data_IF_326735429228
#
_entry.id   IF_326735429228
#
_cell.length_a   1.000
_cell.length_b   1.000
_cell.length_c   1.000
_cell.angle_alpha   90.00
_cell.angle_beta   90.00
_cell.angle_gamma   90.00
#
_symmetry.space_group_name_H-M   'P 1'
#
loop_
_entity.id
_entity.type
_entity.pdbx_description
1 polymer ?
#
# COMPACT_ATOMS: atom_id res chain seq x y z
N UNK A 1 5.82 -2.14 -4.50
CA UNK A 1 6.67 -2.74 -3.40
C UNK A 1 7.14 -3.60 -3.91
N UNK A 2 7.99 -4.58 -3.73
CA UNK A 2 8.13 -5.75 -3.64
C UNK A 2 8.19 -6.39 -2.34
N UNK A 3 7.43 -7.75 -2.56
CA UNK A 3 7.37 -8.39 -1.16
C UNK A 3 8.77 -9.23 -0.88
N UNK A 4 8.78 -9.21 0.66
CA UNK A 4 9.98 -9.88 0.56
C UNK A 4 9.64 -12.24 2.00
N UNK A 5 9.44 -12.33 1.05
CA UNK A 5 9.10 -14.03 1.60
C UNK A 5 9.96 -14.45 2.83
N UNK A 6 10.88 -14.19 2.94
CA UNK A 6 11.76 -13.80 4.01
C UNK A 6 11.53 -13.09 5.47
N UNK A 7 10.72 -12.31 5.05
CA UNK A 7 10.02 -11.42 6.54
C UNK A 7 8.75 -12.18 7.09
N UNK A 8 7.93 -12.78 5.80
CA UNK A 8 6.67 -12.97 5.80
C UNK A 8 6.65 -13.97 6.68
N UNK A 9 7.49 -15.22 6.24
CA UNK A 9 8.46 -16.40 7.74
C UNK A 9 8.72 -16.20 8.34
N UNK A 10 9.23 -15.12 8.46
CA UNK A 10 10.49 -14.70 9.68
C UNK A 10 8.74 -14.53 11.24
N UNK A 11 7.73 -13.88 10.27
CA UNK A 11 6.35 -12.97 11.16
C UNK A 11 5.88 -14.25 11.27
N UNK A 12 5.84 -15.45 10.69
CA UNK A 12 5.04 -16.29 11.45
C UNK A 12 5.87 -17.43 12.71
N UNK A 13 7.06 -17.03 12.32
CA UNK A 13 8.07 -17.96 13.54
C UNK A 13 8.16 -17.53 14.74
N UNK A 14 8.04 -15.56 14.45
CA UNK A 14 8.10 -15.05 15.62
C UNK A 14 6.34 -15.58 16.24
N UNK A 15 5.70 -15.95 16.06
CA UNK A 15 4.18 -16.00 16.56
C UNK A 15 4.10 -17.19 17.10
N UNK A 16 4.97 -18.34 16.61
CA UNK A 16 4.72 -19.91 16.79
C UNK A 16 4.62 -20.17 18.25
N UNK A 17 3.83 -20.93 18.29
CA UNK A 17 3.72 -21.19 20.01
C UNK A 17 3.12 -19.85 20.53
N UNK A 18 2.86 -18.64 20.58
CA UNK A 18 2.53 -17.43 20.96
C UNK A 18 1.28 -16.72 20.81
N UNK A 19 0.66 -17.37 20.02
CA UNK A 19 -1.11 -16.94 19.28
C UNK A 19 -1.80 -18.56 19.22
N UNK A 20 -3.23 -17.66 19.06
CA UNK A 20 -4.01 -19.01 19.31
C UNK A 20 -4.56 -19.10 17.71
N UNK A 21 -5.30 -19.88 17.51
CA UNK A 21 -5.88 -19.99 15.91
C UNK A 21 -7.71 -19.68 16.42
N UNK A 22 -8.11 -18.41 15.58
CA UNK A 22 -9.49 -17.89 16.02
C UNK A 22 -10.36 -17.78 14.76
N UNK A 23 -11.46 -18.10 13.82
CA UNK A 23 -11.88 -17.21 13.11
C UNK A 23 -12.52 -16.08 13.23
N UNK A 24 -13.29 -15.85 14.76
CA UNK A 24 -13.84 -15.36 15.13
C UNK A 24 -12.68 -13.79 15.69
N UNK A 25 -11.52 -13.70 16.01
CA UNK A 25 -10.89 -13.28 16.53
C UNK A 25 -9.48 -13.42 15.66
N UNK A 26 -9.29 -12.93 14.81
CA UNK A 26 -8.53 -13.28 13.03
C UNK A 26 -8.05 -12.04 13.06
N UNK A 27 -8.21 -11.07 13.84
CA UNK A 27 -7.10 -9.64 13.23
C UNK A 27 -5.81 -9.26 14.01
N UNK A 28 -5.36 -10.57 14.91
CA UNK A 28 -4.55 -10.33 15.90
C UNK A 28 -4.62 -9.41 17.34
N UNK A 29 -4.07 -9.05 18.59
CA UNK A 29 -2.49 -9.63 18.52
C UNK A 29 -2.18 -10.98 18.74
N UNK A 30 -3.07 -11.66 19.34
CA UNK A 30 -3.08 -12.90 20.11
C UNK A 30 -3.46 -13.87 19.84
N UNK A 31 -4.35 -14.10 18.40
CA UNK A 31 -5.09 -14.49 17.43
C UNK A 31 -5.16 -14.66 15.79
N UNK A 32 -4.94 -15.69 15.23
CA UNK A 32 -5.19 -15.52 13.91
C UNK A 32 -6.01 -16.57 13.25
N UNK A 33 -6.65 -16.97 12.17
CA UNK A 33 -7.13 -17.60 11.24
C UNK A 33 -5.60 -18.09 10.10
N UNK A 34 -5.98 -18.85 9.29
CA UNK A 34 -5.06 -19.32 8.43
C UNK A 34 -4.65 -18.43 7.24
N UNK A 35 -5.91 -17.45 6.76
CA UNK A 35 -5.62 -16.61 5.97
C UNK A 35 -5.95 -15.58 6.14
N UNK A 36 -5.52 -15.18 7.52
CA UNK A 36 -5.16 -13.44 8.41
C UNK A 36 -3.80 -14.06 8.52
N UNK A 37 -3.09 -15.34 9.40
CA UNK A 37 -1.74 -15.10 9.33
C UNK A 37 -1.21 -15.17 8.23
N UNK A 38 -1.79 -15.30 7.10
CA UNK A 38 -1.08 -15.17 5.57
C UNK A 38 -0.97 -13.55 5.41
N UNK A 39 -2.46 -12.96 5.52
CA UNK A 39 -2.21 -11.77 4.94
C UNK A 39 -1.56 -10.96 5.99
N UNK A 40 -1.05 -10.98 7.15
CA UNK A 40 -0.73 -9.77 7.93
C UNK A 40 0.65 -10.63 7.92
N UNK A 41 1.21 -11.70 7.40
CA UNK A 41 2.93 -12.15 7.57
C UNK A 41 2.83 -11.66 6.04
N UNK A 42 2.60 -11.63 4.96
CA UNK A 42 2.78 -10.92 3.87
C UNK A 42 2.57 -9.49 3.71
N UNK A 43 1.77 -8.73 4.70
CA UNK A 43 1.99 -7.42 4.73
C UNK A 43 3.38 -7.01 5.31
N UNK A 44 3.29 -7.41 6.39
CA UNK A 44 4.56 -7.26 7.00
C UNK A 44 5.79 -7.40 6.26
N UNK A 45 5.36 -8.26 5.08
CA UNK A 45 6.77 -8.21 4.31
C UNK A 45 6.49 -7.31 2.85
N UNK A 46 5.53 -6.15 3.08
CA UNK A 46 5.25 -5.30 1.31
C UNK A 46 4.51 -5.79 0.99
N UNK A 47 3.83 -6.62 0.98
CA UNK A 47 2.14 -6.86 0.28
C UNK A 47 1.36 -5.25 0.66
N UNK A 48 0.67 -5.34 -0.33
CA UNK A 48 -0.26 -4.03 -0.40
C UNK A 48 -1.31 -4.42 0.38
N UNK A 49 -2.02 -3.58 1.20
CA UNK A 49 -3.05 -4.34 2.21
C UNK A 49 -4.30 -4.35 1.09
N UNK A 50 -5.16 -5.23 1.02
CA UNK A 50 -6.73 -5.59 1.32
C UNK A 50 -7.57 -4.60 2.13
N UNK A 51 -7.48 -3.70 2.70
CA UNK A 51 -8.00 -3.20 3.73
C UNK A 51 -8.63 -4.08 5.34
N UNK A 52 -8.54 -5.37 4.64
CA UNK A 52 -9.05 -6.38 5.57
C UNK A 52 -8.20 -7.78 5.69
N UNK A 53 -8.44 -8.68 6.66
CA UNK A 53 -7.25 -9.91 6.38
C UNK A 53 -8.17 -10.94 5.23
N UNK A 54 -7.64 -10.86 4.74
CA UNK A 54 -8.36 -11.73 3.30
C UNK A 54 -8.67 -13.31 3.71
N UNK A 55 -9.94 -13.50 3.65
CA UNK A 55 -10.25 -14.80 3.46
C UNK A 55 -9.94 -15.57 2.49
N UNK A 56 -9.89 -17.15 2.61
CA UNK A 56 -9.23 -18.17 1.31
C UNK A 56 -10.09 -17.82 0.09
N UNK A 57 -11.81 -17.37 0.32
CA UNK A 57 -11.98 -16.88 -1.10
C UNK A 57 -11.39 -15.69 -1.87
N UNK A 58 -11.12 -14.72 -1.32
CA UNK A 58 -10.57 -13.36 -1.78
C UNK A 58 -8.73 -13.10 -1.63
N UNK A 59 -8.51 -14.31 -1.24
CA UNK A 59 -7.48 -14.71 -1.15
C UNK A 59 -6.14 -15.00 -2.34
N UNK A 60 -6.66 -15.59 -3.29
CA UNK A 60 -6.79 -15.87 -4.29
C UNK A 60 -6.42 -14.52 -5.44
N UNK A 61 -7.04 -13.27 -5.66
CA UNK A 61 -7.22 -11.76 -5.96
C UNK A 61 -6.22 -11.23 -5.26
N UNK A 62 -6.51 -11.17 -4.13
CA UNK A 62 -5.23 -10.69 -3.35
C UNK A 62 -3.81 -10.76 -3.52
N UNK A 63 -3.43 -12.41 -3.93
CA UNK A 63 -2.41 -12.53 -4.29
C UNK A 63 -1.75 -11.91 -5.89
N UNK A 64 -2.27 -12.15 -6.25
CA UNK A 64 -2.22 -11.65 -8.00
C UNK A 64 -2.17 -10.05 -8.07
N UNK A 65 -2.94 -9.16 -7.04
CA UNK A 65 -2.68 -8.12 -6.71
C UNK A 65 -1.26 -7.93 -6.43
N UNK A 66 -0.41 -8.47 -5.61
CA UNK A 66 0.69 -8.58 -4.94
C UNK A 66 1.51 -9.05 -5.64
N UNK A 67 1.62 -9.52 -7.29
CA UNK A 67 2.59 -9.99 -7.90
C UNK A 67 2.37 -11.28 -7.79
N UNK A 68 1.48 -12.20 -7.38
CA UNK A 68 1.76 -13.99 -7.41
C UNK A 68 1.10 -14.44 -8.72
N UNK A 69 1.79 -14.74 -8.78
CA UNK A 69 0.88 -16.24 -10.61
C UNK A 69 0.74 -17.20 -9.74
N UNK A 70 -0.16 -17.99 -10.59
CA UNK A 70 -0.99 -19.07 -10.31
C UNK A 70 0.13 -19.95 -10.95
N UNK A 71 0.68 -20.80 -10.30
CA UNK A 71 2.09 -21.77 -10.89
C UNK A 71 1.07 -23.19 -10.85
N UNK A 72 0.30 -23.49 -10.26
CA UNK A 72 -0.19 -24.74 -10.27
C UNK A 72 -1.96 -25.26 -9.75
N UNK A 73 -2.86 -25.60 -10.40
CA UNK A 73 -4.38 -25.34 -9.87
C UNK A 73 -4.28 -27.34 -10.02
N UNK A 74 -5.28 -28.24 -8.69
CA UNK A 74 -5.32 -29.29 -8.63
C UNK A 74 -4.11 -30.30 -9.68
N UNK A 75 -3.11 -30.13 -9.57
CA UNK A 75 -2.27 -30.50 -9.99
C UNK A 75 -0.73 -30.56 -9.07
N UNK A 76 -0.20 -31.88 -9.35
CA UNK A 76 1.54 -31.69 -8.88
C UNK A 76 2.77 -30.74 -9.16
N UNK A 77 3.46 -30.14 -8.32
CA UNK A 77 4.21 -28.51 -8.98
C UNK A 77 5.46 -28.96 -8.09
N UNK A 78 6.50 -28.72 -8.50
CA UNK A 78 7.81 -28.43 -7.43
C UNK A 78 7.86 -27.55 -6.55
N UNK A 79 7.49 -27.51 -5.85
CA UNK A 79 7.02 -26.75 -4.27
C UNK A 79 8.63 -25.91 -3.81
N UNK A 80 8.20 -24.53 -3.71
CA UNK A 80 9.28 -24.12 -3.34
C UNK A 80 9.05 -22.75 -2.54
N UNK A 81 10.02 -22.52 -1.58
CA UNK A 81 10.27 -21.72 -0.27
C UNK A 81 9.29 -20.42 -1.10
N UNK A 82 8.56 -20.02 -0.33
CA UNK A 82 7.52 -18.79 -0.48
C UNK A 82 6.26 -19.06 -1.54
N UNK A 83 6.22 -19.80 -1.85
CA UNK A 83 4.66 -20.57 -2.55
C UNK A 83 3.73 -20.26 -0.82
N UNK A 84 2.88 -19.92 -1.74
CA UNK A 84 1.30 -19.79 -0.92
C UNK A 84 0.32 -21.09 -1.64
N UNK A 85 0.19 -21.50 -0.46
CA UNK A 85 -0.87 -22.63 -1.12
C UNK A 85 -2.43 -21.78 -0.80
N UNK A 86 -3.19 -22.58 -1.37
CA UNK A 86 -4.51 -22.46 -0.79
C UNK A 86 -5.87 -23.57 -0.99
N UNK A 87 -6.10 -23.90 -0.19
CA UNK A 87 -7.25 -25.13 -0.49
C UNK A 87 -8.47 -24.63 -0.40
N UNK A 88 -9.23 -25.76 -0.72
CA UNK A 88 -10.91 -25.60 -0.75
C UNK A 88 -10.98 -25.06 -1.97
N UNK A 89 -11.77 -25.56 -3.00
CA UNK A 89 -12.90 -25.28 -4.67
C UNK A 89 -12.92 -23.61 -4.51
N UNK A 90 -12.33 -22.47 -5.18
CA UNK A 90 -13.00 -21.60 -5.22
C UNK A 90 -14.28 -21.29 -5.43
N UNK A 91 -15.07 -20.19 -4.50
CA UNK A 91 -16.86 -20.36 -4.35
C UNK A 91 -17.64 -21.52 -3.24
N UNK A 92 -16.55 -22.39 -2.90
CA UNK A 92 -16.85 -23.24 -1.90
C UNK A 92 -15.56 -23.23 -0.64
N UNK A 93 -14.82 -22.17 -0.59
CA UNK A 93 -13.93 -22.21 0.31
C UNK A 93 -13.56 -21.64 1.82
N UNK A 94 -15.22 -21.21 2.23
CA UNK A 94 -15.36 -20.28 3.19
C UNK A 94 -15.38 -20.94 4.54
N UNK A 95 -15.26 -20.19 5.47
CA UNK A 95 -15.54 -21.12 6.69
C UNK A 95 -14.53 -22.45 7.08
N UNK A 96 -14.89 -23.15 7.66
CA UNK A 96 -14.26 -24.51 7.29
C UNK A 96 -13.89 -25.12 6.39
N UNK A 97 -14.24 -24.67 5.06
CA UNK A 97 -13.81 -25.48 3.67
C UNK A 97 -12.80 -24.89 2.69
N UNK A 98 -11.93 -24.42 3.90
CA UNK A 98 -10.48 -23.58 3.14
C UNK A 98 -9.62 -23.79 4.04
N UNK A 99 -8.17 -23.66 3.59
CA UNK A 99 -7.00 -23.46 4.17
C UNK A 99 -6.30 -23.25 3.52
N UNK A 100 -4.85 -22.12 3.77
CA UNK A 100 -4.06 -21.51 3.27
C UNK A 100 -3.04 -21.90 4.09
N UNK A 101 -1.69 -21.16 3.50
CA UNK A 101 -0.18 -21.33 4.59
C UNK A 101 0.88 -20.86 3.29
N UNK A 102 2.27 -20.79 3.62
CA UNK A 102 3.46 -20.43 3.19
C UNK A 102 4.23 -21.67 3.11
N UNK A 103 4.89 -22.07 2.25
CA UNK A 103 5.82 -23.09 2.14
C UNK A 103 7.33 -22.62 2.27
N UNK A 104 8.29 -23.18 3.41
CA UNK A 104 9.34 -22.60 4.06
C UNK A 104 10.71 -23.25 3.51
N UNK A 105 10.48 -24.84 3.00
CA UNK A 105 11.14 -25.89 1.78
C UNK A 105 10.10 -26.55 0.87
N UNK A 106 11.06 -27.09 0.11
CA UNK A 106 10.31 -28.19 -0.73
C UNK A 106 9.46 -28.74 -0.01
N UNK A 107 9.27 -29.32 1.18
CA UNK A 107 8.09 -30.22 1.89
C UNK A 107 7.51 -29.75 3.22
N UNK A 108 7.80 -28.58 3.99
CA UNK A 108 6.79 -28.11 5.04
C UNK A 108 6.66 -26.44 4.38
N UNK A 109 5.54 -26.19 5.58
CA UNK A 109 5.03 -25.22 4.99
C UNK A 109 4.86 -24.88 6.69
N UNK A 110 4.65 -23.47 7.02
CA UNK A 110 4.24 -22.85 8.28
C UNK A 110 3.20 -21.93 7.55
N UNK A 111 2.07 -22.24 8.73
CA UNK A 111 0.56 -21.72 8.89
C UNK A 111 0.12 -21.92 10.25
N UNK A 112 -1.24 -20.73 10.13
CA UNK A 112 -2.12 -21.03 11.29
C UNK A 112 -2.77 -22.12 10.87
N UNK A 113 -3.18 -22.68 12.40
CA UNK A 113 -3.96 -24.25 11.98
C UNK A 113 -5.26 -24.55 13.27
N UNK A 114 -6.18 -24.92 13.17
CA UNK A 114 -7.44 -25.51 13.94
C UNK A 114 -6.45 -26.59 15.00
N UNK A 115 -5.79 -28.02 14.14
CA UNK A 115 -5.45 -29.02 14.79
C UNK A 115 -4.21 -28.31 15.58
N UNK A 116 -3.42 -27.55 15.60
CA UNK A 116 -2.24 -27.05 16.49
C UNK A 116 -2.88 -25.99 16.96
N UNK A 117 -4.08 -25.30 17.25
CA UNK A 117 -4.29 -24.24 17.99
C UNK A 117 -3.31 -23.47 17.47
N UNK A 118 -2.96 -22.62 16.39
CA UNK A 118 -2.35 -21.56 16.23
C UNK A 118 -0.89 -21.95 15.17
N UNK A 119 -0.12 -21.07 15.05
CA UNK A 119 1.09 -21.05 13.61
C UNK A 119 1.55 -22.73 14.28
N UNK A 120 2.03 -23.42 13.42
CA UNK A 120 2.63 -24.05 13.39
C UNK A 120 3.82 -24.80 12.19
N UNK A 121 5.06 -25.63 12.15
CA UNK A 121 5.31 -26.09 10.99
C UNK A 121 5.03 -27.43 11.03
N UNK A 122 4.74 -27.48 9.64
CA UNK A 122 4.11 -29.53 9.39
C UNK A 122 4.44 -29.71 8.24
N UNK A 123 4.54 -30.92 7.98
CA UNK A 123 5.11 -31.11 6.76
C UNK A 123 3.85 -31.10 5.59
N UNK A 124 3.74 -30.97 4.22
CA UNK A 124 2.89 -30.41 3.48
C UNK A 124 2.03 -31.84 2.80
N UNK A 125 2.79 -32.65 2.96
CA UNK A 125 1.58 -34.13 2.31
C UNK A 125 0.67 -34.63 3.46
N UNK A 126 2.04 -34.47 4.36
CA UNK A 126 1.09 -35.51 6.05
C UNK A 126 0.06 -34.73 6.62
N UNK A 127 -0.44 -33.44 5.96
CA UNK A 127 -1.33 -32.25 6.58
C UNK A 127 -2.36 -32.27 5.53
N UNK A 128 -1.77 -32.07 3.51
CA UNK A 128 -2.84 -32.53 2.97
C UNK A 128 -3.55 -33.74 2.89
N UNK A 129 -2.66 -34.88 2.90
CA UNK A 129 -3.46 -36.48 3.21
C UNK A 129 -4.52 -36.40 4.57
N UNK A 130 -4.46 -35.97 5.56
CA UNK A 130 -5.10 -35.44 6.94
C UNK A 130 -6.56 -34.63 6.39
N UNK A 131 -6.47 -34.02 5.17
CA UNK A 131 -7.31 -33.52 5.13
C UNK A 131 -8.45 -33.89 3.95
N UNK A 132 -7.86 -35.22 3.64
CA UNK A 132 -8.13 -35.58 2.06
C UNK A 132 -7.94 -35.29 0.75
N UNK A 133 -6.75 -34.76 0.54
CA UNK A 133 -6.58 -34.32 -1.04
C UNK A 133 -7.52 -32.81 -1.16
N UNK A 134 -7.86 -31.88 -0.33
CA UNK A 134 -8.35 -30.68 -0.76
C UNK A 134 -7.94 -30.71 -1.92
N UNK A 135 -8.76 -29.76 -2.58
CA UNK A 135 -8.56 -29.24 -4.22
C UNK A 135 -7.66 -27.69 -4.07
N UNK A 136 -6.50 -27.72 -4.66
CA UNK A 136 -5.11 -27.04 -4.38
C UNK A 136 -5.24 -25.74 -5.31
N UNK A 137 -4.85 -24.52 -5.06
CA UNK A 137 -4.60 -23.66 -5.74
C UNK A 137 -2.64 -23.20 -5.30
N UNK A 138 -1.95 -22.79 -6.07
CA UNK A 138 -0.05 -22.68 -6.05
C UNK A 138 0.08 -21.57 -6.44
N UNK A 139 0.62 -20.30 -5.31
CA UNK A 139 0.28 -19.09 -6.09
C UNK A 139 2.56 -18.81 -5.69
N UNK A 140 2.99 -18.80 -6.69
CA UNK A 140 4.68 -17.84 -6.54
C UNK A 140 4.71 -16.67 -6.90
N UNK A 141 5.09 -15.65 -6.07
CA UNK A 141 6.14 -14.72 -6.34
C UNK A 141 6.53 -14.61 -7.26
N UNK A 142 6.30 -13.38 -8.28
CA UNK A 142 7.12 -13.53 -9.64
C UNK A 142 8.46 -12.77 -9.14
N UNK A 143 9.58 -13.42 -9.22
CA UNK A 143 11.29 -12.80 -8.74
C UNK A 143 11.06 -11.93 -9.61
N UNK A 144 11.18 -10.40 -9.33
CA UNK A 144 11.94 -9.04 -9.83
C UNK A 144 13.29 -9.60 -10.33
N UNK A 145 13.64 -9.24 -11.89
CA UNK A 145 14.54 -9.61 -12.72
C UNK A 145 15.87 -10.11 -12.24
N UNK A 146 16.47 -11.22 -12.73
CA UNK A 146 17.88 -12.00 -12.34
C UNK A 146 18.85 -10.55 -12.69
N UNK A 147 19.77 -10.30 -11.76
CA UNK A 147 20.81 -9.32 -12.33
C UNK A 147 21.83 -10.16 -13.03
N UNK A 148 22.32 -11.43 -13.42
CA UNK A 148 23.26 -12.10 -13.44
C UNK A 148 23.64 -11.57 -15.51
N UNK A 149 24.80 -11.34 -15.77
CA UNK A 149 25.45 -11.02 -17.08
C UNK A 149 25.14 -9.36 -17.33
N UNK A 150 24.41 -8.70 -16.19
CA UNK A 150 23.83 -7.44 -16.69
C UNK A 150 24.97 -6.43 -16.36
N UNK A 151 25.02 -5.23 -16.97
CA UNK A 151 26.15 -4.11 -16.71
C UNK A 151 26.16 -3.46 -15.99
N UNK A 152 26.90 -2.82 -15.19
CA UNK A 152 26.92 -1.73 -14.23
C UNK A 152 25.73 -0.65 -14.69
N UNK A 153 25.76 -0.23 -15.75
CA UNK A 153 25.35 0.99 -15.69
C UNK A 153 23.63 0.47 -15.90
N UNK A 154 23.61 -0.45 -16.82
CA UNK A 154 22.16 -1.30 -16.40
C UNK A 154 21.66 -1.43 -14.91
N UNK A 155 22.41 -1.81 -14.04
CA UNK A 155 21.98 -2.22 -13.07
C UNK A 155 21.87 -1.35 -12.44
N UNK A 156 22.96 -0.09 -12.42
CA UNK A 156 22.15 1.26 -11.72
C UNK A 156 21.16 1.89 -12.54
N UNK A 157 20.43 1.89 -12.91
CA UNK A 157 19.52 2.41 -14.39
C UNK A 157 18.40 1.84 -12.96
N UNK A 158 18.25 0.37 -13.29
CA UNK A 158 17.53 -0.24 -12.86
C UNK A 158 16.88 -0.48 -11.93
N UNK A 159 18.46 -0.04 -10.56
CA UNK A 159 18.28 0.13 -9.49
C UNK A 159 17.71 1.50 -8.97
N UNK A 160 17.90 2.70 -9.74
CA UNK A 160 17.66 3.88 -9.96
C UNK A 160 15.89 4.09 -10.05
N UNK A 161 15.39 3.10 -11.17
CA UNK A 161 13.90 2.86 -11.31
C UNK A 161 13.18 2.11 -10.34
N UNK A 162 14.06 1.53 -9.37
CA UNK A 162 13.62 0.56 -8.24
C UNK A 162 13.30 -0.68 -8.47
N UNK A 163 13.75 -1.33 -9.33
CA UNK A 163 13.44 -2.71 -9.82
C UNK A 163 13.70 -3.83 -8.89
N UNK A 164 14.95 -3.43 -7.68
CA UNK A 164 15.54 -4.08 -7.23
C UNK A 164 15.64 -3.84 -5.66
N UNK A 165 14.36 -3.05 -5.25
CA UNK A 165 13.90 -2.94 -4.16
C UNK A 165 15.15 -1.67 -3.21
N UNK A 166 14.76 -2.26 -2.45
CA UNK A 166 15.82 -0.79 -0.93
C UNK A 166 16.12 -1.32 0.33
N UNK A 167 17.51 -0.57 0.56
CA UNK A 167 18.16 -1.28 1.85
C UNK A 167 18.59 -2.80 1.32
N UNK A 168 18.43 -3.84 2.61
CA UNK A 168 19.17 -5.18 2.24
C UNK A 168 18.51 -6.26 0.91
N UNK A 169 17.20 -5.60 0.73
CA UNK A 169 16.62 -6.26 -0.28
C UNK A 169 17.37 -5.78 -1.68
N UNK A 170 17.77 -4.91 -1.88
CA UNK A 170 18.62 -4.34 -2.98
C UNK A 170 19.88 -5.07 -2.76
N UNK A 171 20.63 -5.37 -1.33
CA UNK A 171 22.03 -5.97 -1.34
C UNK A 171 21.76 -7.25 -1.94
N UNK A 172 20.72 -7.94 -1.11
CA UNK A 172 20.20 -9.69 -1.70
C UNK A 172 19.92 -9.50 -3.11
N UNK A 173 19.38 -8.41 -3.72
CA UNK A 173 19.05 -8.77 -5.44
C UNK A 173 20.17 -8.13 -6.38
N UNK A 174 20.96 -7.76 -5.63
CA UNK A 174 22.39 -7.24 -6.73
C UNK A 174 23.44 -8.15 -6.19
N UNK A 175 23.09 -8.74 -5.04
CA UNK A 175 24.53 -9.54 -4.74
C UNK A 175 25.80 -9.58 -4.45
N UNK A 176 26.87 -9.81 -5.37
CA UNK A 176 27.87 -8.95 -5.23
C UNK A 176 28.36 -7.75 -6.15
N UNK A 177 27.47 -7.69 -7.05
CA UNK A 177 27.27 -6.38 -7.70
C UNK A 177 26.84 -5.00 -6.85
N UNK A 178 25.87 -5.01 -5.90
CA UNK A 178 25.29 -4.20 -4.68
C UNK A 178 26.62 -2.97 -4.74
N UNK A 179 27.73 -3.41 -4.05
CA UNK A 179 28.64 -2.18 -3.99
C UNK A 179 29.62 -1.72 -4.69
N UNK A 180 29.59 -2.32 -6.16
CA UNK A 180 29.94 -1.23 -7.33
C UNK A 180 28.42 -0.39 -7.56
N UNK A 181 27.44 -1.10 -7.71
CA UNK A 181 26.27 -0.07 -8.19
C UNK A 181 25.87 1.15 -6.99
N UNK A 182 26.07 0.96 -5.97
CA UNK A 182 25.56 1.47 -5.10
C UNK A 182 26.56 3.08 -4.75
N UNK A 183 28.17 2.54 -4.96
CA UNK A 183 29.23 3.57 -5.25
C UNK A 183 28.91 4.57 -6.62
N UNK A 184 27.89 3.83 -7.19
CA UNK A 184 27.80 4.81 -8.45
C UNK A 184 26.72 5.83 -8.06
N UNK A 185 25.57 5.50 -7.66
CA UNK A 185 24.68 5.89 -7.52
C UNK A 185 25.06 7.27 -6.05
N UNK A 186 25.41 6.82 -5.33
CA UNK A 186 26.16 7.40 -4.10
C UNK A 186 27.25 8.57 -4.25
N UNK A 187 27.98 8.66 -5.66
CA UNK A 187 28.19 9.26 -6.17
C UNK A 187 30.08 9.36 -5.48
N UNK A 188 30.12 7.97 -5.04
CA UNK A 188 31.41 7.66 -4.65
C UNK A 188 32.50 7.33 -5.72
N UNK A 189 31.83 6.66 -6.81
CA UNK A 189 32.30 6.88 -8.12
C UNK A 189 31.55 7.10 -9.28
N UNK A 190 32.59 7.53 -10.31
CA UNK A 190 31.47 8.24 -11.65
C UNK A 190 31.46 6.62 -12.28
N UNK A 191 30.29 6.65 -12.65
CA UNK A 191 30.27 5.55 -13.74
C UNK A 191 31.31 5.58 -14.87
N UNK A 192 32.17 4.37 -15.64
CA UNK A 192 32.59 4.87 -16.23
C UNK A 192 32.09 5.15 -17.33
N UNK A 193 32.53 6.25 -17.97
CA UNK A 193 31.66 6.82 -19.02
C UNK A 193 32.20 6.33 -20.42
N UNK A 194 31.23 5.54 -21.07
CA UNK A 194 31.84 4.85 -22.42
C UNK A 194 32.68 5.93 -22.93
N UNK A 195 33.56 5.50 -23.67
CA UNK A 195 34.36 6.32 -24.70
C UNK A 195 33.85 6.61 -25.45
N UNK A 196 34.31 7.68 -26.58
CA UNK A 196 33.39 8.26 -28.13
C UNK A 196 33.99 6.58 -29.03
N UNK A 197 34.78 5.88 -28.82
CA UNK A 197 34.76 4.92 -29.46
C UNK A 197 33.92 3.72 -29.33
N UNK A 198 33.83 3.02 -27.60
CA UNK A 198 32.52 2.52 -27.35
C UNK A 198 31.45 2.39 -28.29
N UNK A 199 30.68 3.94 -27.74
CA UNK A 199 29.90 4.76 -28.35
C UNK A 199 29.57 4.39 -29.78
N UNK A 200 30.63 4.82 -30.24
CA UNK A 200 30.57 4.91 -31.78
C UNK A 200 30.50 3.35 -32.59
N UNK A 201 31.34 2.39 -31.98
CA UNK A 201 30.77 0.91 -32.45
C UNK A 201 29.30 0.39 -31.92
N UNK A 202 29.02 1.06 -30.96
CA UNK A 202 27.25 1.00 -30.27
C UNK A 202 26.65 1.16 -31.38
N UNK A 203 26.66 2.64 -32.28
CA UNK A 203 26.00 2.85 -32.85
C UNK A 203 26.44 2.86 -34.31
N UNK A 204 27.10 1.85 -34.93
CA UNK A 204 27.70 0.96 -36.30
C UNK A 204 26.37 -0.24 -35.85
N UNK A 205 26.31 -1.00 -34.68
CA UNK A 205 26.01 -1.84 -34.15
C UNK A 205 24.41 -1.36 -34.07
N UNK A 206 23.87 -0.03 -34.47
CA UNK A 206 22.33 -0.28 -34.00
C UNK A 206 21.77 0.27 -33.00
N UNK A 207 22.23 0.00 -31.49
CA UNK A 207 21.71 0.23 -30.82
C UNK A 207 21.30 1.82 -30.11
N UNK A 208 21.77 2.66 -31.04
CA UNK A 208 21.16 4.12 -30.62
C UNK A 208 20.05 4.36 -31.12
N UNK A 209 19.48 3.75 -32.71
CA UNK A 209 18.49 4.35 -33.45
C UNK A 209 19.03 4.80 -34.49
N UNK A 210 18.40 5.64 -35.19
CA UNK A 210 18.80 6.52 -36.57
C UNK A 210 18.33 7.91 -36.25
N UNK A 211 19.00 9.54 -36.76
CA UNK A 211 18.15 11.18 -36.41
C UNK A 211 18.18 11.35 -34.98
N UNK A 212 16.67 11.84 -35.04
CA UNK A 212 16.48 12.36 -33.39
C UNK A 212 16.82 11.39 -32.02
N UNK A 213 16.71 10.08 -32.80
CA UNK A 213 17.09 9.15 -31.44
C UNK A 213 17.85 8.34 -30.85
N UNK A 214 19.12 9.27 -32.24
CA UNK A 214 20.63 8.59 -32.03
C UNK A 214 21.06 10.14 -31.57
N UNK A 215 20.48 11.29 -31.26
CA UNK A 215 20.77 12.38 -30.63
C UNK A 215 20.09 12.36 -29.07
N UNK A 216 19.11 12.31 -28.92
CA UNK A 216 18.38 11.84 -27.83
C UNK A 216 18.96 11.02 -26.86
N UNK A 217 19.69 9.46 -27.74
CA UNK A 217 20.41 8.24 -26.81
C UNK A 217 21.85 8.74 -26.76
N UNK A 218 22.27 9.83 -27.65
CA UNK A 218 24.06 10.10 -27.25
C UNK A 218 24.06 11.47 -26.35
N UNK A 219 23.01 12.23 -26.47
CA UNK A 219 22.96 13.23 -25.55
C UNK A 219 24.00 14.64 -25.74
N UNK A 220 24.84 15.06 -24.85
CA UNK A 220 25.74 16.05 -25.51
C UNK A 220 27.04 15.53 -26.20
N UNK A 221 27.09 13.87 -26.44
CA UNK A 221 28.14 13.26 -26.70
C UNK A 221 27.65 12.90 -28.51
N UNK A 222 26.79 13.82 -28.97
CA UNK A 222 26.27 13.00 -30.14
C UNK A 222 27.40 13.39 -31.10
N UNK A 223 27.70 14.67 -31.01
CA UNK A 223 28.22 15.29 -32.22
C UNK A 223 30.17 14.58 -32.42
N UNK A 224 30.85 14.33 -31.14
CA UNK A 224 32.24 13.25 -30.81
C UNK A 224 31.58 12.11 -31.47
N UNK A 225 30.70 11.56 -31.04
CA UNK A 225 30.36 9.94 -31.58
C UNK A 225 30.20 9.98 -33.21
N UNK A 226 29.28 10.66 -33.40
CA UNK A 226 28.98 11.25 -34.80
C UNK A 226 30.08 11.26 -35.84
N UNK A 227 30.94 11.80 -35.43
CA UNK A 227 32.66 12.21 -36.03
C UNK A 227 33.18 10.81 -36.29
N UNK A 228 33.39 9.79 -34.94
CA UNK A 228 33.75 8.93 -34.83
C UNK A 228 33.16 7.94 -35.65
N UNK A 229 31.98 7.75 -35.60
CA UNK A 229 31.29 7.01 -36.54
C UNK A 229 31.54 6.63 -38.11
N UNK A 230 32.01 7.90 -38.28
CA UNK A 230 32.19 8.87 -40.03
C UNK A 230 33.59 8.13 -40.11
N UNK A 231 34.28 8.53 -39.02
CA UNK A 231 35.89 7.68 -39.60
C UNK A 231 36.22 6.55 -39.02
N UNK A 232 35.17 5.84 -38.21
CA UNK A 232 34.99 4.08 -38.78
C UNK A 232 34.74 3.97 -39.88
N UNK A 233 33.84 4.43 -40.47
CA UNK A 233 33.42 3.83 -41.88
C UNK A 233 34.31 4.25 -43.02
N UNK A 234 34.85 5.53 -42.81
CA UNK A 234 35.99 6.29 -43.41
C UNK A 234 36.98 5.20 -43.76
N UNK A 235 37.23 4.56 -42.71
CA UNK A 235 38.54 3.68 -42.34
C UNK A 235 38.41 2.34 -43.16
N UNK A 236 36.82 1.73 -42.79
CA UNK A 236 36.50 0.66 -43.54
C UNK A 236 36.39 0.46 -44.93
N UNK A 237 36.73 1.96 -45.68
CA UNK A 237 36.22 2.45 -46.96
C UNK A 237 37.52 1.28 -47.79
N UNK A 238 37.92 -0.42 -47.55
CA UNK A 238 38.67 -0.93 -48.65
C UNK A 238 37.55 -2.29 -48.82
N UNK A 239 36.55 -2.30 -49.52
CA UNK A 239 35.30 -2.99 -49.61
C UNK A 239 34.06 -3.09 -50.00
N UNK A 240 33.62 -2.45 -51.26
CA UNK A 240 32.24 -2.72 -51.62
C UNK A 240 31.12 -2.08 -51.52
N UNK A 241 30.59 -1.26 -52.57
CA UNK A 241 29.99 -0.25 -52.70
C UNK A 241 28.37 -1.31 -53.17
N UNK A 242 27.61 -1.24 -53.53
CA UNK A 242 26.15 -0.86 -53.28
C UNK A 242 24.90 -1.60 -53.84
N UNK A 243 23.98 -1.48 -53.29
CA UNK A 243 22.79 -1.43 -54.13
C UNK A 243 21.64 -1.40 -53.40
N UNK A 244 20.27 -0.16 -53.34
CA UNK A 244 19.21 -0.47 -53.32
C UNK A 244 18.08 0.07 -54.71
N UNK A 245 17.29 -0.73 -54.61
CA UNK A 245 15.94 0.54 -54.83
C UNK A 245 14.97 0.14 -54.06
N UNK A 246 13.81 0.63 -53.95
CA UNK A 246 12.58 0.94 -53.48
C UNK A 246 11.50 0.64 -54.39
N UNK A 247 10.68 0.08 -54.13
CA UNK A 247 9.23 0.31 -54.28
C UNK A 247 7.76 0.12 -53.83
N UNK A 248 6.77 0.78 -53.52
CA UNK A 248 5.51 0.71 -53.29
C UNK A 248 5.06 0.16 -54.17
N UNK A 249 3.09 -0.40 -54.27
CA UNK A 249 2.42 0.40 -53.73
C UNK A 249 1.51 -0.72 -53.83
N UNK A 250 0.10 -0.29 -53.04
CA UNK A 250 -1.30 -0.80 -53.25
C UNK A 250 -2.04 -2.09 -52.94
N UNK A 251 -3.21 -1.88 -52.31
CA UNK A 251 -4.43 -1.61 -52.29
C UNK A 251 -5.15 -3.34 -52.34
N UNK A 252 -6.00 -3.56 -51.48
CA UNK A 252 -7.63 -3.48 -51.74
C UNK A 252 -8.52 -3.53 -50.32
N UNK A 253 -9.27 -3.24 -50.57
CA UNK A 253 -10.57 -2.86 -49.90
C UNK A 253 -12.06 -4.10 -49.96
N UNK A 254 -12.36 -4.55 -49.17
CA UNK A 254 -13.98 -4.99 -49.32
C UNK A 254 -14.71 -4.34 -47.71
N UNK A 255 -15.46 -3.63 -47.91
CA UNK A 255 -16.81 -3.43 -46.92
C UNK A 255 -17.86 -4.12 -46.77
N UNK A 256 -18.49 -4.08 -45.38
CA UNK A 256 -19.98 -3.68 -45.04
C UNK A 256 -20.37 -4.22 -43.85
N UNK A 257 -20.54 -3.89 -42.69
CA UNK A 257 -21.46 -3.20 -42.26
C UNK A 257 -23.05 -4.31 -42.28
N UNK A 258 -23.74 -4.35 -41.15
CA UNK A 258 -24.44 -3.52 -40.48
C UNK A 258 -25.33 -4.12 -39.44
N UNK A 259 -25.72 -3.38 -38.17
CA UNK A 259 -26.46 -3.44 -37.49
C UNK A 259 -28.14 -3.13 -37.90
N UNK A 260 -29.34 -3.15 -36.83
CA UNK A 260 -29.40 -3.05 -35.23
C UNK A 260 -31.05 -3.25 -34.84
N UNK A 261 -31.23 -3.58 -33.62
CA UNK A 261 -32.28 -3.35 -32.94
C UNK A 261 -33.68 -4.27 -32.07
N UNK A 262 -34.12 -4.28 -31.13
CA UNK A 262 -34.34 -3.57 -29.94
C UNK A 262 -35.51 -4.25 -28.89
N UNK A 263 -35.30 -4.10 -27.79
CA UNK A 263 -35.82 -4.23 -26.49
C UNK A 263 -37.16 -5.43 -25.77
N UNK A 264 -37.19 -5.88 -25.23
CA UNK A 264 -38.08 -5.65 -24.03
C UNK A 264 -37.66 -6.35 -22.72
N UNK A 265 -38.10 -5.61 -21.66
CA UNK A 265 -38.15 -6.40 -20.13
C UNK A 265 -38.71 -7.89 -19.57
N UNK A 266 -38.38 -7.53 -18.36
CA UNK A 266 -38.04 -8.80 -16.80
C UNK A 266 -37.49 -8.33 -16.01
N UNK A 267 -38.17 -7.49 -14.72
CA UNK A 267 -37.87 -7.21 -13.23
C UNK A 267 -38.49 -8.37 -12.13
N UNK A 268 -37.53 -9.21 -12.00
CA UNK A 268 -37.28 -9.17 -10.41
C UNK A 268 -36.42 -8.70 -9.59
N UNK A 269 -36.55 -8.36 -8.46
CA UNK A 269 -36.22 -7.75 -6.98
C UNK A 269 -35.00 -8.89 -6.60
N UNK A 270 -33.71 -8.71 -6.44
CA UNK A 270 -32.89 -9.25 -5.19
C UNK A 270 -31.79 -8.21 -4.72
N UNK A 271 -31.38 -7.81 -3.48
CA UNK A 271 -31.08 -6.56 -3.30
C UNK A 271 -29.83 -6.95 -3.20
N UNK A 272 -29.21 -6.04 -4.04
CA UNK A 272 -27.85 -5.53 -4.45
C UNK A 272 -26.82 -4.97 -3.44
N UNK A 273 -25.62 -5.72 -2.88
CA UNK A 273 -24.89 -5.23 -2.37
C UNK A 273 -24.67 -4.19 -2.87
N UNK A 274 -24.71 -3.01 -2.55
CA UNK A 274 -24.03 -1.49 -3.30
C UNK A 274 -23.13 -1.72 -3.59
N UNK A 275 -22.00 -2.81 -4.26
CA UNK A 275 -20.30 -2.01 -4.17
C UNK A 275 -20.16 -0.52 -4.23
N UNK A 276 -19.73 0.12 -3.14
CA UNK A 276 -19.54 1.59 -3.15
C UNK A 276 -18.02 2.37 -4.20
N UNK A 277 -18.76 2.09 -5.43
CA UNK A 277 -17.78 2.64 -6.51
C UNK A 277 -17.17 4.16 -5.66
N UNK A 278 -16.27 4.05 -6.16
CA UNK A 278 -15.59 5.87 -6.06
C UNK A 278 -15.57 6.60 -6.80
N UNK A 279 -16.75 7.81 -6.52
CA UNK A 279 -17.28 8.80 -7.42
C UNK A 279 -16.39 9.80 -7.38
N UNK A 280 -16.31 10.83 -8.54
CA UNK A 280 -15.26 12.07 -8.34
C UNK A 280 -15.57 12.84 -7.12
N UNK A 281 -14.42 13.25 -6.72
CA UNK A 281 -15.00 14.06 -5.53
C UNK A 281 -14.60 13.00 -4.25
N UNK A 282 -14.29 11.87 -4.51
CA UNK A 282 -14.36 11.23 -2.88
C UNK A 282 -12.71 10.74 -2.81
N UNK A 283 -13.01 10.53 -1.44
CA UNK A 283 -11.88 10.34 -1.03
C UNK A 283 -11.70 9.06 -0.77
N UNK A 284 -10.35 7.96 -1.09
CA UNK A 284 -10.48 6.66 -1.04
C UNK A 284 -9.14 6.33 0.12
N UNK A 285 -8.82 5.19 0.69
CA UNK A 285 -7.78 4.96 1.14
C UNK A 285 -7.93 3.55 2.27
N UNK A 286 -7.05 2.80 2.14
CA UNK A 286 -7.36 1.16 2.44
C UNK A 286 -8.51 0.85 2.54
N UNK A 287 -9.22 0.61 1.43
CA UNK A 287 -10.63 0.45 1.58
C UNK A 287 -12.03 0.99 2.47
N UNK A 288 -11.49 1.91 3.16
CA UNK A 288 -12.54 3.45 2.87
C UNK A 288 -13.14 4.55 2.10
N UNK A 289 -13.71 4.75 2.02
CA UNK A 289 -14.31 5.59 1.39
C UNK A 289 -15.06 6.94 1.83
N UNK A 290 -14.15 8.02 1.89
CA UNK A 290 -14.98 9.80 2.44
C UNK A 290 -15.91 10.24 0.95
N UNK A 291 -17.17 9.70 1.68
CA UNK A 291 -18.02 10.08 0.30
C UNK A 291 -17.89 11.66 0.64
N UNK A 292 -17.96 12.14 -0.82
CA UNK A 292 -17.90 14.05 -1.61
C UNK A 292 -18.65 14.84 -0.28
N UNK A 293 -19.87 14.04 -0.10
CA UNK A 293 -20.91 14.67 0.58
C UNK A 293 -20.52 14.93 2.07
N UNK A 294 -19.64 14.02 2.54
CA UNK A 294 -19.65 13.90 3.93
C UNK A 294 -18.50 14.80 4.27
N UNK A 295 -17.33 14.48 2.97
CA UNK A 295 -16.01 15.48 2.76
C UNK A 295 -16.45 17.05 2.77
N UNK A 296 -17.47 17.63 2.10
CA UNK A 296 -18.24 18.78 1.78
C UNK A 296 -18.93 19.30 3.22
N UNK A 297 -19.21 18.19 4.23
CA UNK A 297 -19.71 18.66 5.38
C UNK A 297 -18.42 19.15 6.67
N UNK A 298 -17.32 18.31 6.04
CA UNK A 298 -16.24 18.45 7.01
C UNK A 298 -15.72 19.37 6.51
N UNK A 299 -15.05 19.76 5.41
CA UNK A 299 -14.77 20.98 4.73
C UNK A 299 -15.67 22.33 5.42
N UNK A 300 -16.97 22.38 6.03
CA UNK A 300 -17.68 23.21 6.25
C UNK A 300 -17.61 23.39 7.79
N UNK A 301 -17.35 22.69 8.50
CA UNK A 301 -17.18 22.24 9.72
C UNK A 301 -16.06 23.02 10.06
N UNK A 302 -14.44 22.36 9.53
CA UNK A 302 -13.06 22.85 9.31
C UNK A 302 -13.07 24.15 9.33
N UNK A 303 -13.91 25.30 8.19
CA UNK A 303 -14.11 26.53 8.14
C UNK A 303 -14.84 27.06 9.35
N UNK A 304 -15.60 26.59 9.73
CA UNK A 304 -16.55 27.18 10.67
C UNK A 304 -15.70 27.66 12.14
N UNK A 305 -14.86 26.14 12.50
CA UNK A 305 -14.11 26.57 13.61
C UNK A 305 -12.78 26.54 13.40
N UNK A 306 -12.45 26.86 12.26
CA UNK A 306 -10.35 27.59 11.90
C UNK A 306 -9.72 25.97 12.12
N UNK A 307 -9.80 24.98 11.40
CA UNK A 307 -9.19 23.62 11.45
C UNK A 307 -8.68 23.24 10.56
N UNK A 308 -7.63 22.87 10.16
CA UNK A 308 -7.22 22.41 9.28
C UNK A 308 -7.79 20.77 8.64
N UNK A 309 -8.74 21.10 7.22
CA UNK A 309 -8.83 20.27 6.55
C UNK A 309 -8.01 18.76 6.55
N UNK A 310 -7.01 18.74 5.89
CA UNK A 310 -5.82 17.81 6.33
C UNK A 310 -5.57 17.35 7.77
N UNK A 311 -5.49 17.77 8.27
CA UNK A 311 -5.95 17.21 9.91
C UNK A 311 -7.36 16.41 9.97
N UNK A 312 -8.28 17.05 10.08
CA UNK A 312 -9.58 16.21 10.33
C UNK A 312 -9.81 15.27 9.35
N UNK A 313 -9.27 15.25 8.06
CA UNK A 313 -9.92 14.37 7.25
C UNK A 313 -9.02 12.99 7.69
N UNK A 314 -7.24 13.01 7.95
CA UNK A 314 -6.68 12.37 8.43
C UNK A 314 -7.24 11.59 9.81
N UNK A 315 -7.35 12.43 10.90
CA UNK A 315 -7.44 11.51 12.15
C UNK A 315 -8.88 10.82 11.97
N UNK A 316 -9.98 11.44 11.23
CA UNK A 316 -11.11 10.82 10.79
C UNK A 316 -11.27 9.27 10.67
N UNK A 317 -9.81 9.05 9.19
CA UNK A 317 -9.84 7.91 8.93
C UNK A 317 -8.70 6.79 10.55
N UNK A 318 -7.46 7.99 11.01
CA UNK A 318 -7.43 7.27 11.53
C UNK A 318 -7.70 6.59 13.09
N UNK A 319 -8.73 6.85 12.99
CA UNK A 319 -9.58 6.68 14.49
C UNK A 319 -10.69 5.65 13.63
N UNK A 320 -11.62 6.14 12.70
CA UNK A 320 -12.70 5.79 12.56
C UNK A 320 -12.45 4.72 11.08
N UNK A 321 -11.68 4.95 10.40
CA UNK A 321 -11.71 4.26 8.83
C UNK A 321 -12.64 5.11 8.19
N UNK A 322 -12.96 6.22 8.52
CA UNK A 322 -14.07 7.09 8.02
C UNK A 322 -15.41 6.27 7.99
N UNK A 323 -15.56 5.93 8.98
CA UNK A 323 -16.59 5.45 9.59
C UNK A 323 -17.23 3.41 9.55
N UNK A 324 -15.87 3.47 8.79
CA UNK A 324 -16.14 1.59 8.18
C UNK A 324 -15.56 1.17 9.39
N UNK A 325 -14.91 1.80 10.73
CA UNK A 325 -14.58 0.60 11.66
C UNK A 325 -15.92 0.18 12.31
N UNK A 326 -15.84 -0.69 13.44
CA UNK A 326 -16.69 -1.12 14.28
C UNK A 326 -17.85 -0.70 14.73
N UNK A 327 -17.06 0.39 14.82
CA UNK A 327 -17.77 1.74 16.06
C UNK A 327 -18.05 2.56 15.29
N UNK A 328 -17.30 2.86 13.79
CA UNK A 328 -17.90 3.89 12.96
C UNK A 328 -19.32 3.37 12.63
N UNK A 329 -19.45 2.03 12.64
CA UNK A 329 -20.99 1.82 11.80
C UNK A 329 -21.55 0.94 13.02
N UNK A 330 -21.49 1.12 14.28
CA UNK A 330 -22.65 0.73 15.02
C UNK A 330 -23.05 1.79 15.45
N UNK A 331 -22.15 2.69 16.04
CA UNK A 331 -22.22 4.38 16.95
C UNK A 331 -22.59 5.41 15.99
N UNK A 332 -22.20 5.54 14.73
CA UNK A 332 -21.81 6.62 13.77
C UNK A 332 -20.80 7.47 15.05
N UNK A 333 -19.40 6.48 15.29
CA UNK A 333 -18.65 7.23 16.31
C UNK A 333 -17.21 7.57 15.44
N UNK A 334 -16.79 8.33 14.76
CA UNK A 334 -15.46 8.12 14.11
C UNK A 334 -14.43 8.50 14.74
N UNK A 335 -14.24 9.31 16.02
CA UNK A 335 -13.37 9.93 16.71
C UNK A 335 -13.24 8.66 18.42
N UNK A 336 -14.28 7.61 17.92
CA UNK A 336 -14.01 7.11 19.56
C UNK A 336 -14.41 7.87 20.83
N UNK A 337 -15.65 8.62 20.62
CA UNK A 337 -16.04 9.83 21.42
C UNK A 337 -16.38 8.56 23.05
N UNK A 338 -16.19 8.65 24.23
CA UNK A 338 -16.31 8.05 25.41
C UNK A 338 -18.00 8.18 26.11
N UNK A 339 -18.56 7.28 26.14
CA UNK A 339 -19.82 7.53 26.81
C UNK A 339 -19.77 8.29 28.24
N UNK A 340 -20.29 9.22 28.70
CA UNK A 340 -20.17 9.88 29.88
C UNK A 340 -21.46 9.73 31.13
N UNK A 341 -22.38 9.10 30.64
CA UNK A 341 -23.41 8.86 30.88
C UNK A 341 -24.35 9.80 31.46
N UNK A 342 -24.58 10.55 30.49
CA UNK A 342 -25.48 11.79 29.91
C UNK A 342 -25.58 11.93 28.44
N UNK A 343 -27.19 12.26 28.24
CA UNK A 343 -27.40 12.03 26.65
C UNK A 343 -27.05 12.93 26.14
N UNK A 344 -27.28 13.90 26.85
CA UNK A 344 -27.28 15.78 26.54
C UNK A 344 -25.95 16.44 26.57
N UNK A 345 -25.55 16.75 24.87
CA UNK A 345 -23.68 17.54 25.01
C UNK A 345 -23.89 18.36 25.05
N UNK A 346 -23.18 19.41 25.11
CA UNK A 346 -22.42 20.71 25.68
C UNK A 346 -22.87 21.52 23.82
N UNK A 347 -22.58 20.54 23.03
CA UNK A 347 -22.73 20.73 21.64
C UNK A 347 -24.33 20.97 21.08
N UNK A 348 -25.22 20.68 21.69
CA UNK A 348 -26.45 20.36 21.29
C UNK A 348 -26.69 18.83 21.03
N UNK A 349 -26.04 18.29 20.78
CA UNK A 349 -26.62 16.86 19.77
C UNK A 349 -26.40 15.63 20.96
N UNK A 350 -27.65 14.94 21.23
CA UNK A 350 -28.32 13.84 21.86
C UNK A 350 -27.84 12.84 21.62
N UNK A 351 -27.20 12.39 22.68
CA UNK A 351 -26.75 10.65 22.56
C UNK A 351 -27.03 10.14 23.53
N UNK A 352 -26.65 8.40 23.40
CA UNK A 352 -27.10 7.23 23.77
C UNK A 352 -25.81 6.80 24.24
N UNK A 353 -25.79 5.85 24.85
CA UNK A 353 -24.92 4.47 25.18
C UNK A 353 -24.74 3.66 24.32
N UNK A 354 -23.57 3.47 23.20
CA UNK A 354 -23.30 2.49 22.15
C UNK A 354 -23.04 1.34 23.08
N UNK A 355 -21.45 0.98 21.77
CA UNK A 355 -21.35 -0.45 21.97
C UNK A 355 -20.07 0.00 23.35
N UNK A 356 -19.72 -1.28 23.77
CA UNK A 356 -18.70 -1.67 24.57
C UNK A 356 -17.31 -0.76 24.40
N UNK A 357 -16.75 -0.52 25.31
CA UNK A 357 -15.02 -0.16 24.90
C UNK A 357 -14.16 -1.23 25.10
N UNK A 358 -12.69 -1.19 24.70
CA UNK A 358 -11.90 -2.60 25.19
C UNK A 358 -11.90 -2.74 26.32
N UNK A 359 -11.84 -3.79 27.11
CA UNK A 359 -12.28 -4.17 28.39
C UNK A 359 -10.71 -3.88 29.31
N UNK A 360 -10.15 -3.42 28.66
CA UNK A 360 -8.83 -2.79 29.36
C UNK A 360 -8.71 -0.81 29.56
N UNK A 361 -10.09 -0.41 28.94
CA UNK A 361 -10.09 1.15 28.71
C UNK A 361 -11.66 1.30 30.20
N UNK A 362 -12.12 -0.08 29.65
CA UNK A 362 -13.54 -0.07 30.43
C UNK A 362 -14.61 1.41 29.88
N UNK A 363 -16.19 0.78 30.30
CA UNK A 363 -17.40 1.91 29.54
C UNK A 363 -17.42 1.34 28.14
N UNK A 364 -18.55 2.40 27.75
CA UNK A 364 -19.11 2.45 26.32
C UNK A 364 -18.61 3.84 25.52
N UNK A 365 -18.65 3.42 24.20
CA UNK A 365 -18.52 4.42 23.53
C UNK A 365 -20.26 5.16 23.12
N UNK A 366 -20.23 6.53 22.85
CA UNK A 366 -21.07 7.12 22.86
C UNK A 366 -21.93 6.95 20.98
N UNK A 367 -23.24 6.48 21.18
CA UNK A 367 -24.03 6.49 20.03
C UNK A 367 -24.41 7.32 19.25
N UNK A 368 -24.18 8.04 18.29
CA UNK A 368 -24.74 9.01 17.70
C UNK A 368 -25.91 8.66 16.43
N UNK A 369 -27.02 9.81 16.41
CA UNK A 369 -28.20 9.15 15.83
C UNK A 369 -27.85 9.27 14.13
N UNK A 370 -26.85 10.39 14.01
CA UNK A 370 -26.11 10.19 12.64
C UNK A 370 -24.90 10.65 12.78
N UNK A 371 -23.72 10.75 11.51
CA UNK A 371 -22.31 10.90 11.48
C UNK A 371 -22.67 12.77 11.46
N UNK A 372 -23.42 13.49 11.20
CA UNK A 372 -23.51 14.71 10.99
C UNK A 372 -24.09 14.91 12.72
N UNK A 373 -24.82 14.87 13.17
CA UNK A 373 -24.19 14.51 14.91
C UNK A 373 -23.13 14.39 15.32
N UNK A 374 -22.54 13.25 15.35
CA UNK A 374 -20.90 13.04 15.54
C UNK A 374 -20.31 14.32 14.89
N UNK A 375 -20.13 14.53 13.74
CA UNK A 375 -19.48 15.69 13.24
C UNK A 375 -19.37 17.05 13.57
N UNK A 376 -20.77 16.82 14.67
CA UNK A 376 -21.09 18.36 14.93
C UNK A 376 -20.57 18.44 16.68
N UNK A 377 -20.42 17.44 17.50
CA UNK A 377 -20.35 17.38 18.51
C UNK A 377 -18.30 16.88 18.68
N UNK A 378 -18.07 16.41 17.62
CA UNK A 378 -16.75 16.10 17.75
C UNK A 378 -16.25 17.38 17.31
N UNK A 379 -16.25 18.53 16.25
CA UNK A 379 -15.88 19.50 16.24
C UNK A 379 -15.99 20.58 17.27
N UNK A 380 -17.26 20.59 17.97
CA UNK A 380 -17.61 20.92 19.03
C UNK A 380 -16.23 20.91 20.03
N UNK A 381 -15.26 19.97 20.01
CA UNK A 381 -14.13 19.92 21.28
C UNK A 381 -13.01 20.44 21.03
N UNK A 382 -13.16 20.43 19.38
CA UNK A 382 -11.81 20.87 18.69
C UNK A 382 -11.61 23.17 18.47
N UNK A 383 -12.92 23.43 18.36
CA UNK A 383 -13.44 24.71 18.37
C UNK A 383 -12.58 25.86 19.40
N UNK A 384 -12.39 26.99 18.74
CA UNK A 384 -11.47 28.01 19.77
C UNK A 384 -12.39 27.77 21.58
N UNK A 385 -11.71 28.05 22.26
CA UNK A 385 -11.41 27.75 23.48
C UNK A 385 -12.57 26.31 24.12
N UNK A 386 -12.19 25.28 22.97
CA UNK A 386 -12.57 23.94 23.33
C UNK A 386 -11.94 23.10 24.28
N UNK A 387 -12.19 21.97 24.46
CA UNK A 387 -11.05 20.95 25.46
C UNK A 387 -9.54 20.80 24.51
N UNK A 388 -9.86 20.50 22.67
CA UNK A 388 -8.40 20.84 22.63
C UNK A 388 -8.24 21.89 21.77
N UNK A 389 -6.97 22.06 21.50
CA UNK A 389 -6.19 23.59 20.70
C UNK A 389 -5.98 23.23 19.23
N UNK A 390 -6.60 22.44 18.70
CA UNK A 390 -6.49 22.74 17.45
C UNK A 390 -6.76 23.62 16.55
N UNK A 391 -8.12 24.48 17.32
CA UNK A 391 -8.43 25.74 16.28
C UNK A 391 -7.33 26.58 15.83
N UNK A 392 -7.09 27.54 15.30
CA UNK A 392 -6.38 28.14 14.85
C UNK A 392 -4.36 27.19 14.13
N UNK A 393 -4.46 26.39 14.50
CA UNK A 393 -3.36 25.41 14.23
C UNK A 393 -2.40 26.27 12.58
N UNK A 394 -1.23 26.55 12.91
CA UNK A 394 -0.82 26.74 10.94
C UNK A 394 -0.28 25.63 10.34
N UNK A 395 -0.12 24.28 11.07
CA UNK A 395 0.84 23.38 10.62
C UNK A 395 0.01 22.04 11.26
N UNK A 396 -0.47 20.80 10.40
CA UNK A 396 -1.03 19.35 10.48
C UNK A 396 -0.07 18.96 11.74
N UNK A 397 1.19 18.98 11.98
CA UNK A 397 1.93 18.67 13.47
C UNK A 397 1.64 19.87 14.34
N UNK A 398 1.37 20.87 14.66
CA UNK A 398 0.74 21.69 15.62
C UNK A 398 -0.93 21.55 15.74
N UNK A 399 -1.55 20.99 14.66
CA UNK A 399 -2.96 20.86 15.17
C UNK A 399 -2.90 19.42 15.71
N UNK A 400 -2.20 18.47 15.53
CA UNK A 400 -2.23 16.90 16.23
C UNK A 400 -1.40 17.58 17.74
N UNK A 401 -0.80 18.66 17.92
CA UNK A 401 -0.01 18.99 19.07
C UNK A 401 -1.14 19.24 20.19
N UNK A 402 -1.90 20.30 19.53
CA UNK A 402 -2.93 20.62 20.35
C UNK A 402 -4.31 19.43 20.96
N UNK A 403 -4.06 18.19 20.21
CA UNK A 403 -4.08 17.28 20.40
C UNK A 403 -4.19 16.49 22.45
N UNK A 404 -3.08 16.94 22.53
CA UNK A 404 -2.62 16.78 23.81
C UNK A 404 -2.05 17.73 25.06
N UNK A 405 -2.20 17.24 26.02
CA UNK A 405 -1.64 18.11 27.24
C UNK A 405 -0.52 18.59 26.72
N UNK A 406 0.31 18.45 26.25
CA UNK A 406 1.48 18.63 25.69
C UNK A 406 1.78 20.21 24.91
N UNK A 407 0.44 20.69 24.05
CA UNK A 407 0.04 21.69 23.19
C UNK A 407 -1.60 22.46 24.10
N UNK A 408 -1.32 21.97 25.20
CA UNK A 408 -2.23 22.69 26.06
C UNK A 408 -3.77 22.35 26.25
N UNK A 409 -4.38 20.97 25.61
CA UNK A 409 -5.41 20.25 25.45
C UNK A 409 -6.09 19.93 27.27
N UNK A 410 -7.04 19.59 27.44
CA UNK A 410 -7.53 19.33 28.68
C UNK A 410 -7.35 17.87 28.86
N UNK A 411 -7.33 17.40 28.01
CA UNK A 411 -6.88 15.63 27.92
C UNK A 411 -5.32 15.05 26.92
N UNK A 412 -5.22 13.91 27.04
CA UNK A 412 -4.60 13.53 26.11
C UNK A 412 -5.35 12.62 25.22
N UNK A 413 -5.62 13.35 23.93
CA UNK A 413 -6.85 12.25 22.59
C UNK A 413 -6.61 10.48 22.53
N UNK A 414 -5.04 10.30 22.92
CA UNK A 414 -4.87 9.03 22.46
C UNK A 414 -3.64 8.39 23.92
N UNK A 415 -4.27 7.39 24.56
CA UNK A 415 -3.28 6.51 25.66
C UNK A 415 -1.80 6.08 24.63
N UNK A 416 -1.70 6.41 23.45
CA UNK A 416 -0.41 5.83 22.94
C UNK A 416 0.72 6.98 23.51
N UNK A 417 -0.06 8.47 23.63
CA UNK A 417 0.40 9.49 23.94
C UNK A 417 1.11 10.01 22.75
N UNK A 418 1.40 11.53 22.90
CA UNK A 418 1.81 12.39 21.62
C UNK A 418 2.88 12.51 20.72
N UNK A 419 3.67 11.89 20.54
CA UNK A 419 4.99 11.42 20.17
C UNK A 419 4.53 10.33 19.25
N UNK A 420 4.21 9.24 19.69
CA UNK A 420 3.72 8.17 19.40
C UNK A 420 2.52 8.31 18.35
N UNK A 421 1.77 9.47 18.92
CA UNK A 421 0.45 9.54 17.67
C UNK A 421 0.69 10.32 16.85
N UNK A 422 1.64 11.69 16.69
CA UNK A 422 2.54 12.41 15.73
C UNK A 422 2.88 11.40 14.87
N UNK A 423 3.47 10.46 15.24
CA UNK A 423 4.55 9.77 14.06
C UNK A 423 3.25 8.98 13.67
N UNK A 424 2.12 8.24 14.34
CA UNK A 424 0.87 7.40 13.70
C UNK A 424 0.30 8.50 12.32
N UNK A 425 -0.07 9.55 12.71
CA UNK A 425 -1.31 10.77 11.98
C UNK A 425 0.18 10.92 10.97
N UNK A 426 1.41 11.64 10.98
CA UNK A 426 2.15 12.05 9.64
C UNK A 426 2.46 10.70 9.03
N UNK A 427 2.37 9.80 9.22
CA UNK A 427 2.59 8.34 8.31
C UNK A 427 1.05 8.35 7.28
N UNK A 428 0.18 8.30 8.71
CA UNK A 428 -1.48 8.43 7.70
C UNK A 428 -1.95 9.10 6.62
N UNK A 429 -1.09 10.63 6.94
CA UNK A 429 -1.16 11.54 5.85
C UNK A 429 -0.69 11.22 4.81
N UNK A 430 0.74 10.82 4.73
CA UNK A 430 1.19 10.58 3.42
C UNK A 430 0.68 9.89 2.60
N UNK A 431 0.19 8.69 3.27
CA UNK A 431 -0.08 7.36 2.37
C UNK A 431 -1.58 8.04 2.39
N UNK A 432 -2.82 8.85 2.76
CA UNK A 432 -4.02 9.05 1.98
C UNK A 432 -3.06 9.93 0.85
N UNK A 433 -2.74 10.86 1.15
CA UNK A 433 -1.95 11.65 -0.13
C UNK A 433 -1.51 11.04 -1.50
N UNK A 434 -0.87 9.36 -0.93
CA UNK A 434 -0.18 8.88 -2.25
C UNK A 434 -1.54 8.34 -3.14
N UNK A 435 -2.30 8.35 -2.48
CA UNK A 435 -3.72 7.68 -3.14
C UNK A 435 -4.50 8.83 -3.78
N UNK A 436 -4.71 9.79 -2.80
CA UNK A 436 -5.92 10.95 -3.41
C UNK A 436 -5.03 12.58 -4.25
N UNK A 437 -3.53 12.04 -3.86
CA UNK A 437 -3.34 13.68 -4.23
C UNK A 437 -2.90 14.29 -2.65
N UNK A 438 -2.13 15.57 -2.70
CA UNK A 438 -2.42 16.46 -1.60
C UNK A 438 -3.24 17.17 -1.00
N UNK A 439 -3.63 16.45 0.50
CA UNK A 439 -4.57 17.31 1.11
C UNK A 439 -4.05 18.73 1.20
N UNK A 440 -3.14 19.16 1.36
CA UNK A 440 -3.29 20.83 1.67
C UNK A 440 -3.86 21.62 0.77
N UNK A 441 -4.29 21.25 -0.73
CA UNK A 441 -4.98 21.87 -1.34
C UNK A 441 -6.70 22.06 -0.81
N UNK A 442 -6.88 20.89 0.34
CA UNK A 442 -7.95 21.62 0.92
C UNK A 442 -7.75 22.42 2.23
N UNK A 443 -6.48 22.96 2.75
CA UNK A 443 -6.36 23.61 4.07
C UNK A 443 -6.49 25.10 3.05
N UNK A 444 -5.69 25.13 2.33
CA UNK A 444 -5.27 26.26 1.26
C UNK A 444 -6.81 27.21 0.86
N UNK A 445 -8.06 26.40 0.52
CA UNK A 445 -9.06 26.41 -0.30
C UNK A 445 -9.78 26.94 1.51
N UNK A 446 -9.84 26.41 2.11
CA UNK A 446 -10.55 26.70 3.38
C UNK A 446 -10.45 27.29 4.39
N UNK A 447 -9.19 27.33 4.92
CA UNK A 447 -8.73 28.70 5.86
C UNK A 447 -7.86 29.86 5.75
N UNK A 448 -7.39 30.40 6.20
CA UNK A 448 -7.04 32.01 5.61
C UNK A 448 -5.18 32.08 6.03
N UNK A 449 -5.45 31.65 7.11
CA UNK A 449 -3.89 31.78 7.76
C UNK A 449 -3.20 30.21 8.14
N UNK A 450 -3.11 29.69 6.68
CA UNK A 450 -2.13 28.01 6.49
C UNK A 450 -0.95 28.34 6.47
N UNK A 451 0.01 27.69 7.89
CA UNK A 451 1.33 27.92 7.32
C UNK A 451 2.22 27.34 6.39
N UNK A 452 3.33 27.40 6.58
CA UNK A 452 4.07 25.90 5.29
C UNK A 452 3.63 24.57 5.72
N UNK A 453 3.50 23.90 4.75
CA UNK A 453 3.53 22.51 4.79
C UNK A 453 4.41 21.82 5.49
N UNK A 454 3.83 21.34 6.62
CA UNK A 454 5.43 20.22 7.30
C UNK A 454 5.49 19.59 6.52
N UNK A 455 7.17 19.70 6.54
CA UNK A 455 8.26 18.83 5.98
C UNK A 455 8.16 17.21 6.42
N UNK A 456 7.74 16.64 6.08
CA UNK A 456 7.29 15.33 6.25
C UNK A 456 7.92 14.06 5.83
N UNK A 457 9.03 13.40 5.89
CA UNK A 457 9.75 12.81 5.33
C UNK A 457 9.74 11.17 5.94
N UNK A 458 9.56 10.03 5.49
CA UNK A 458 9.22 8.96 6.26
C UNK A 458 9.83 7.09 5.17
N UNK A 459 11.06 7.33 5.92
CA UNK A 459 11.89 6.80 5.28
C UNK A 459 11.58 5.10 5.55
N UNK A 460 10.97 4.62 4.74
CA UNK A 460 10.69 3.23 4.67
C UNK A 460 11.59 2.45 5.11
N UNK A 461 12.56 2.25 5.50
CA UNK A 461 13.70 1.57 6.36
C UNK A 461 13.43 1.23 7.96
N UNK A 462 12.41 2.30 7.99
CA UNK A 462 11.41 1.64 9.36
C UNK A 462 12.25 1.83 10.49
N UNK A 463 12.95 2.54 11.11
CA UNK A 463 13.27 3.35 12.05
C UNK A 463 13.38 4.86 12.27
N UNK A 464 12.78 6.02 11.54
CA UNK A 464 13.24 7.23 11.34
C UNK A 464 11.64 7.62 10.48
N UNK A 465 11.19 8.88 10.84
CA UNK A 465 10.12 9.66 10.70
C UNK A 465 11.02 11.51 10.50
N UNK A 466 10.88 11.96 9.98
CA UNK A 466 11.36 13.52 10.19
C UNK A 466 10.19 13.98 9.66
N UNK A 467 9.97 14.63 10.83
CA UNK A 467 8.75 16.07 10.98
C UNK A 467 9.61 17.35 11.66
N UNK A 468 9.48 18.11 9.91
CA UNK A 468 9.98 19.52 10.46
C UNK A 468 11.61 19.38 11.18
N UNK A 469 11.95 18.34 10.31
CA UNK A 469 13.81 18.51 10.81
C UNK A 469 14.13 17.83 12.09
N UNK A 470 12.94 17.35 12.94
CA UNK A 470 12.91 16.52 13.91
C UNK A 470 12.97 15.17 13.70
N UNK A 471 13.79 14.22 14.06
CA UNK A 471 13.82 12.91 13.96
C UNK A 471 12.93 11.85 14.94
N UNK A 472 11.87 11.31 14.34
CA UNK A 472 11.24 10.36 15.63
C UNK A 472 11.95 8.47 15.12
N UNK A 473 12.20 7.93 16.33
CA UNK A 473 12.43 7.24 16.20
C UNK A 473 11.26 5.60 16.36
N UNK A 474 10.86 4.92 15.98
CA UNK A 474 10.13 3.63 15.94
C UNK A 474 10.46 2.76 16.60
N UNK A 475 10.74 2.46 18.07
CA UNK A 475 11.13 1.98 18.72
C UNK A 475 9.64 0.22 19.38
N UNK A 476 9.92 -0.57 18.83
CA UNK A 476 8.61 -1.49 19.18
C UNK A 476 8.97 -1.88 20.70
N UNK A 477 7.78 -0.88 21.68
CA UNK A 477 7.85 -1.10 23.24
C UNK A 477 6.95 -2.53 23.26
N UNK A 478 6.82 -3.44 24.33
CA UNK A 478 6.32 -4.63 24.92
C UNK A 478 5.26 -3.69 25.42
N UNK A 479 3.62 -3.59 25.29
CA UNK A 479 3.12 -2.90 26.00
C UNK A 479 2.22 -4.39 27.05
#
# INVERSE_FOLDING_TARGET
MAINTDTAISWFEARKGKVSYSMDYRDGPNSYDCSSSVYYALMSAGAISAGWAVNTEYEHDWLIKNGYKLVAENQDWDSQRGDVFIWGMRGQSSGAGGHTGIFIDSDNIIHCNWGKRGISVDNYDTVAAASGWMYCYVYRLESGASTQGKSLDTLVKETLAGKYGNGDVRKAALGNQYEAVMAVINGKAAAPKKTVDQLAQEVIQGKHGNGEDRKKSLGPDYDAVQKRVTEILKGSTSGNTPKTPSDAPKSEVVNSTTEPKTEETGATGKATDTKITKEDGDLSFNGAILKKSVLDVILAKCKEHNILPSYAITVLHFEGLWGTSAVGKADNNWGGMTWTGKGERPSGVTVTQGTARPANEGGHYMHYASVDDFLTDWFYLLRSGGSYKVSGAKTFSEAIKGMFKTGGAVYDYAATGYDNYLVGMSSRLKAIEAENGSLAKYDTATVTDVGSTDKIEVNIEGIEISINGVTYTLSKKPV
#
